data_IF_282668436285
#
_entry.id   IF_282668436285
#
_cell.length_a   1.000
_cell.length_b   1.000
_cell.length_c   1.000
_cell.angle_alpha   90.00
_cell.angle_beta   90.00
_cell.angle_gamma   90.00
#
_symmetry.space_group_name_H-M   'P 1'
#
loop_
_entity.id
_entity.type
_entity.pdbx_description
1 polymer ?
#
# COMPACT_ATOMS: atom_id res chain seq x y z
N UNK A 1 -23.10 23.47 9.87
CA UNK A 1 -21.91 22.46 9.61
C UNK A 1 -20.38 23.84 10.25
N UNK A 2 -19.93 23.49 11.36
CA UNK A 2 -19.27 24.50 11.67
C UNK A 2 -17.97 24.74 10.88
N UNK A 3 -17.56 25.42 10.32
CA UNK A 3 -16.42 26.24 9.73
C UNK A 3 -15.08 25.41 9.74
N UNK A 4 -15.07 24.68 9.06
CA UNK A 4 -13.45 24.40 8.68
C UNK A 4 -12.41 25.20 8.64
N UNK A 5 -11.53 25.38 9.88
CA UNK A 5 -10.69 26.06 9.58
C UNK A 5 -9.10 25.41 9.75
N UNK A 6 -8.86 24.48 10.40
CA UNK A 6 -7.52 24.45 10.96
C UNK A 6 -7.76 22.40 10.45
N UNK A 7 -6.99 21.71 9.93
CA UNK A 7 -6.81 20.58 9.06
C UNK A 7 -5.38 19.50 9.92
N UNK A 8 -6.15 18.81 10.60
CA UNK A 8 -4.47 17.90 10.81
C UNK A 8 -4.37 16.81 9.72
N UNK A 9 -2.87 16.67 9.63
CA UNK A 9 -2.52 15.48 8.68
C UNK A 9 -1.78 14.52 9.23
N UNK A 10 -1.88 13.38 9.48
CA UNK A 10 -1.50 12.28 9.83
C UNK A 10 -1.05 10.77 8.50
N UNK A 11 0.08 10.56 9.04
CA UNK A 11 0.22 9.06 8.47
C UNK A 11 0.52 7.95 9.17
N UNK A 12 0.01 6.99 8.98
CA UNK A 12 -0.73 5.71 10.12
C UNK A 12 -0.35 4.30 9.47
N UNK A 13 -0.24 3.16 10.21
CA UNK A 13 0.51 1.88 9.32
C UNK A 13 1.45 1.82 8.56
N UNK A 14 2.17 0.63 7.84
CA UNK A 14 3.07 0.71 6.96
C UNK A 14 3.61 2.47 5.95
N UNK A 15 4.81 2.38 6.18
CA UNK A 15 4.96 3.66 4.74
C UNK A 15 5.62 2.87 3.52
N UNK A 16 4.70 4.08 2.80
CA UNK A 16 4.75 3.61 1.30
C UNK A 16 5.25 5.05 0.79
N UNK A 17 6.29 4.86 -0.28
CA UNK A 17 6.39 5.75 -1.25
C UNK A 17 5.43 6.60 -1.69
N UNK A 18 5.64 8.04 -1.95
CA UNK A 18 4.65 8.89 -2.13
C UNK A 18 3.92 9.52 -0.85
N UNK A 19 3.90 8.77 0.21
CA UNK A 19 3.23 9.46 1.59
C UNK A 19 4.06 11.06 1.66
N UNK A 20 5.17 11.66 1.66
CA UNK A 20 5.71 12.71 1.81
C UNK A 20 5.10 13.54 0.44
N UNK A 21 4.81 13.06 -0.54
CA UNK A 21 3.73 13.91 -1.76
C UNK A 21 2.62 14.05 -1.70
N UNK A 22 1.89 12.79 -0.68
CA UNK A 22 0.68 13.21 -0.47
C UNK A 22 0.41 14.43 0.87
N UNK A 23 1.03 14.33 1.58
CA UNK A 23 1.65 15.22 2.87
C UNK A 23 1.45 16.67 2.28
N UNK A 24 2.45 16.97 1.44
CA UNK A 24 2.83 17.83 0.50
C UNK A 24 1.86 18.76 0.14
N UNK A 25 0.94 17.49 -0.94
CA UNK A 25 -0.02 18.49 -1.89
C UNK A 25 -1.43 18.80 -0.72
N UNK A 26 -1.62 17.85 0.11
CA UNK A 26 -2.52 18.33 1.41
C UNK A 26 -2.05 19.40 2.18
N UNK A 27 -1.20 19.87 2.55
CA UNK A 27 -0.66 20.89 3.07
C UNK A 27 -0.97 22.03 1.85
N UNK A 28 -0.33 22.29 1.02
CA UNK A 28 -0.01 23.12 0.15
C UNK A 28 -1.98 23.67 -0.38
N UNK A 29 -2.28 22.77 -0.55
CA UNK A 29 -3.53 22.49 -0.77
C UNK A 29 -4.34 23.63 -0.13
N UNK A 30 -4.63 22.94 1.63
CA UNK A 30 -5.06 23.35 2.43
C UNK A 30 -4.81 25.18 2.87
N UNK A 31 -3.32 25.27 2.62
CA UNK A 31 -2.90 26.74 2.51
C UNK A 31 -3.28 27.68 1.96
N UNK A 32 -3.41 27.18 0.41
CA UNK A 32 -3.91 28.14 -0.49
C UNK A 32 -5.44 27.75 -0.65
N UNK A 33 -6.12 27.59 0.24
CA UNK A 33 -7.76 27.07 0.60
C UNK A 33 -7.87 28.29 1.88
N UNK A 34 -6.98 28.97 2.24
CA UNK A 34 -6.63 29.50 3.64
C UNK A 34 -7.02 28.67 5.20
N UNK A 35 -6.61 27.80 4.72
CA UNK A 35 -6.56 26.57 6.28
C UNK A 35 -5.65 26.64 6.72
N UNK A 36 -5.60 26.67 8.46
CA UNK A 36 -4.29 26.08 9.09
C UNK A 36 -3.71 24.81 8.89
N UNK A 37 -2.57 24.36 9.11
CA UNK A 37 -2.64 23.00 8.89
C UNK A 37 -1.52 22.48 9.85
N UNK A 38 -2.03 21.65 10.57
CA UNK A 38 -1.17 20.80 11.60
C UNK A 38 -0.77 19.31 11.32
N UNK A 39 0.74 19.15 11.48
CA UNK A 39 1.14 17.97 11.39
C UNK A 39 1.20 16.79 12.92
N UNK A 40 0.44 15.61 12.24
CA UNK A 40 0.37 14.87 13.69
C UNK A 40 1.99 13.96 13.49
N UNK A 41 2.53 13.95 14.03
CA UNK A 41 3.61 13.00 14.38
C UNK A 41 3.06 11.30 14.98
N UNK A 42 3.99 10.29 14.01
CA UNK A 42 3.40 9.18 14.80
C UNK A 42 2.46 8.95 14.43
N UNK A 43 1.41 9.14 13.71
CA UNK A 43 -0.08 8.73 13.22
C UNK A 43 -0.32 8.90 14.84
N UNK A 44 -1.72 8.18 14.92
CA UNK A 44 -2.84 8.21 16.09
C UNK A 44 -2.07 7.99 17.66
N UNK A 45 -0.62 7.30 17.48
CA UNK A 45 0.33 7.54 18.49
C UNK A 45 0.71 8.41 18.96
N UNK A 46 1.01 9.73 18.05
CA UNK A 46 1.60 11.18 18.26
C UNK A 46 0.23 11.77 18.18
N UNK A 47 -1.09 12.00 17.93
CA UNK A 47 -2.24 12.42 18.61
C UNK A 47 -3.08 12.37 19.76
N UNK A 48 -2.36 10.86 20.72
CA UNK A 48 -2.69 10.86 21.83
C UNK A 48 -1.97 11.36 22.56
N UNK A 49 -0.38 10.91 22.62
CA UNK A 49 0.75 11.92 23.01
C UNK A 49 1.17 13.22 22.72
N UNK A 50 0.16 13.85 22.00
CA UNK A 50 0.33 15.53 21.51
C UNK A 50 1.78 15.81 21.15
N UNK A 51 2.04 14.78 20.35
CA UNK A 51 3.05 15.51 19.17
C UNK A 51 2.70 15.91 17.74
N UNK A 52 2.15 17.47 18.11
CA UNK A 52 1.34 17.87 16.93
C UNK A 52 2.35 19.41 16.81
N UNK A 53 2.82 19.59 15.32
CA UNK A 53 2.88 21.00 14.58
C UNK A 53 2.44 21.80 13.91
N UNK A 54 2.45 22.81 13.87
CA UNK A 54 1.56 23.70 13.31
C UNK A 54 3.11 23.84 11.56
N UNK A 55 1.98 23.35 10.62
CA UNK A 55 2.76 23.29 9.27
C UNK A 55 2.30 25.00 8.55
N UNK A 56 3.75 25.20 8.01
CA UNK A 56 3.73 26.26 6.99
C UNK A 56 4.20 25.40 5.32
N UNK A 57 4.28 26.12 4.74
CA UNK A 57 4.91 25.79 3.24
C UNK A 57 6.23 25.31 3.43
N UNK A 58 7.28 25.61 4.01
CA UNK A 58 8.71 25.73 4.28
C UNK A 58 8.45 24.24 4.53
N UNK A 59 7.94 23.59 5.84
CA UNK A 59 7.82 22.50 6.04
C UNK A 59 7.41 20.88 5.31
N UNK A 60 7.20 21.12 4.12
CA UNK A 60 6.90 20.11 3.21
C UNK A 60 7.36 20.61 1.52
N UNK A 61 8.79 21.48 1.84
CA UNK A 61 9.30 22.06 0.93
C UNK A 61 10.77 20.66 0.96
N UNK A 62 11.06 20.34 -0.79
CA UNK A 62 11.80 19.10 -0.93
C UNK A 62 11.49 17.96 -0.65
N UNK A 63 10.12 17.39 -0.44
CA UNK A 63 10.18 16.32 0.07
C UNK A 63 9.40 15.09 -0.69
N UNK A 64 8.84 15.83 -2.05
CA UNK A 64 8.32 14.95 -2.79
C UNK A 64 8.61 13.77 -3.55
N UNK A 65 10.15 13.81 -3.59
CA UNK A 65 11.06 12.93 -3.91
C UNK A 65 11.62 12.05 -2.66
N UNK A 66 11.49 12.09 -1.49
CA UNK A 66 11.36 11.15 -0.51
C UNK A 66 10.44 10.70 -0.40
N UNK A 67 11.19 8.91 -0.42
CA UNK A 67 10.39 7.65 0.26
C UNK A 67 10.68 7.74 1.69
N UNK A 68 9.40 7.32 2.21
CA UNK A 68 9.10 6.78 3.88
C UNK A 68 7.67 8.14 3.68
N UNK A 69 8.17 8.84 5.57
CA UNK A 69 7.04 9.57 5.91
C UNK A 69 7.71 10.68 6.72
N UNK A 70 7.80 11.82 6.55
CA UNK A 70 8.53 12.68 7.16
C UNK A 70 7.59 12.84 8.74
N UNK A 71 6.01 13.04 8.45
CA UNK A 71 5.26 12.64 9.98
C UNK A 71 5.76 11.44 10.69
N UNK A 72 6.33 10.26 10.35
CA UNK A 72 6.81 9.40 11.09
C UNK A 72 5.38 8.06 11.22
N UNK A 73 5.56 6.62 11.28
CA UNK A 73 4.41 6.06 11.71
C UNK A 73 4.85 5.50 13.01
N UNK A 74 3.62 5.49 13.81
CA UNK A 74 3.62 4.05 14.58
C UNK A 74 2.79 3.00 15.24
N UNK A 75 2.83 1.99 15.97
CA UNK A 75 1.33 1.25 16.06
C UNK A 75 1.00 1.54 17.35
N UNK A 76 -0.12 1.90 17.44
CA UNK A 76 -1.04 2.23 18.70
C UNK A 76 -2.23 1.76 18.80
N UNK A 77 -1.75 0.44 19.61
CA UNK A 77 -3.01 -0.68 20.32
C UNK A 77 -3.89 0.21 21.13
N UNK A 78 -3.39 1.48 21.64
CA UNK A 78 -4.34 2.32 22.63
C UNK A 78 -5.29 2.53 21.74
N UNK A 79 -5.40 3.28 20.31
CA UNK A 79 -6.57 3.76 19.80
C UNK A 79 -7.43 2.82 18.90
N UNK A 80 -7.36 1.88 19.31
CA UNK A 80 -8.53 0.60 19.10
C UNK A 80 -9.25 0.51 20.08
N UNK A 81 -9.24 1.08 21.89
CA UNK A 81 -9.82 1.74 22.50
C UNK A 81 -10.95 2.87 22.78
N UNK A 82 -12.34 2.63 23.20
CA UNK A 82 -12.85 3.78 23.00
C UNK A 82 -11.98 4.83 23.92
N UNK A 83 -11.19 4.52 25.07
CA UNK A 83 -10.72 5.64 26.12
C UNK A 83 -9.17 6.72 25.25
N UNK A 84 -8.32 5.74 24.29
CA UNK A 84 -7.27 5.87 23.75
C UNK A 84 -8.28 7.43 22.53
N UNK A 85 -9.23 6.60 21.93
CA UNK A 85 -9.35 7.88 21.20
C UNK A 85 -10.50 9.01 21.69
N UNK A 86 -10.94 8.94 22.72
CA UNK A 86 -11.29 9.95 23.39
C UNK A 86 -10.36 11.00 23.86
N UNK A 87 -8.83 10.44 24.04
CA UNK A 87 -7.73 11.09 24.52
C UNK A 87 -7.36 12.02 23.46
N UNK A 88 -7.09 10.97 22.45
CA UNK A 88 -6.89 12.14 20.42
C UNK A 88 -8.13 12.78 20.91
N UNK A 89 -9.22 12.51 20.77
CA UNK A 89 -10.79 13.76 20.53
C UNK A 89 -10.01 14.61 21.22
N UNK A 90 -9.71 14.58 22.79
CA UNK A 90 -9.46 15.84 23.67
C UNK A 90 -8.38 16.76 23.15
N UNK A 91 -7.00 15.84 22.46
CA UNK A 91 -5.91 16.69 22.20
C UNK A 91 -6.44 17.48 20.87
N UNK A 92 -7.20 17.20 19.81
CA UNK A 92 -7.79 17.57 18.62
C UNK A 92 -8.32 19.02 18.94
N UNK A 93 -9.59 19.03 20.16
CA UNK A 93 -10.33 19.72 20.70
C UNK A 93 -9.25 21.19 21.09
N UNK A 94 -8.10 20.32 21.91
CA UNK A 94 -6.90 21.42 22.28
C UNK A 94 -5.86 22.28 21.61
N UNK A 95 -6.08 21.84 20.17
CA UNK A 95 -5.56 21.91 18.90
C UNK A 95 -6.20 23.08 17.93
N UNK A 96 -8.03 23.04 18.67
CA UNK A 96 -8.62 23.12 17.35
C UNK A 96 -8.63 22.97 16.03
N UNK A 97 -8.41 21.65 16.10
CA UNK A 97 -8.65 20.90 14.50
C UNK A 97 -9.94 20.59 14.12
N UNK A 98 -10.17 20.39 13.18
CA UNK A 98 -12.05 20.89 12.78
C UNK A 98 -11.72 19.34 11.64
N UNK A 99 -11.03 18.86 11.29
CA UNK A 99 -11.17 18.02 10.14
C UNK A 99 -9.54 17.59 10.25
N UNK A 100 -9.75 15.63 9.93
CA UNK A 100 -8.00 15.23 9.96
C UNK A 100 -8.32 14.51 8.09
N UNK A 101 -7.00 14.86 7.92
CA UNK A 101 -6.66 13.84 6.54
C UNK A 101 -5.65 13.10 7.00
N UNK A 102 -6.06 11.50 6.61
CA UNK A 102 -5.24 10.51 7.43
C UNK A 102 -4.78 9.39 6.03
N UNK A 103 -3.66 9.70 6.10
CA UNK A 103 -3.27 8.50 4.80
C UNK A 103 -2.47 7.52 5.53
N UNK A 104 -3.09 6.26 4.50
CA UNK A 104 -2.70 4.94 5.26
C UNK A 104 -3.01 3.50 4.43
N UNK A 105 -2.84 2.84 5.06
CA UNK A 105 -3.96 1.44 4.73
C UNK A 105 -5.02 0.94 5.28
N UNK A 106 -5.88 -0.33 5.00
CA UNK A 106 -7.14 -0.44 5.65
C UNK A 106 -7.07 -0.44 7.02
N UNK A 107 -6.14 -1.00 8.09
CA UNK A 107 -6.00 -0.48 9.44
C UNK A 107 -6.20 0.76 9.38
N UNK A 108 -5.33 1.84 8.89
CA UNK A 108 -5.52 3.27 9.15
C UNK A 108 -7.03 3.76 9.30
N UNK A 109 -7.52 3.75 7.93
CA UNK A 109 -8.96 3.90 7.87
C UNK A 109 -9.92 2.92 8.65
N UNK A 110 -9.55 1.73 9.02
CA UNK A 110 -10.67 1.31 9.95
C UNK A 110 -10.49 2.49 11.40
N UNK A 111 -9.32 2.46 11.56
CA UNK A 111 -9.21 3.30 12.81
C UNK A 111 -9.64 4.91 12.64
N UNK A 112 -9.72 5.49 11.53
CA UNK A 112 -10.35 6.79 11.22
C UNK A 112 -11.90 6.50 11.04
N UNK A 113 -12.56 5.63 10.50
CA UNK A 113 -14.03 5.36 10.77
C UNK A 113 -14.32 5.21 12.18
N UNK A 114 -13.53 3.96 12.97
CA UNK A 114 -14.08 4.37 14.00
C UNK A 114 -13.92 5.65 15.03
N UNK A 115 -12.87 6.09 14.91
CA UNK A 115 -13.18 7.64 15.47
C UNK A 115 -14.09 8.43 15.16
N UNK A 116 -14.05 8.73 13.83
CA UNK A 116 -15.38 9.13 12.94
C UNK A 116 -16.66 9.29 13.60
N UNK A 117 -16.93 7.50 13.75
CA UNK A 117 -18.22 7.37 13.94
C UNK A 117 -18.84 7.44 16.20
N UNK A 118 -17.24 7.54 16.52
CA UNK A 118 -17.45 7.99 18.07
C UNK A 118 -17.33 9.29 18.04
N UNK A 119 -17.37 10.58 17.46
CA UNK A 119 -17.24 11.78 17.50
C UNK A 119 -17.56 12.60 16.57
N UNK A 120 -18.80 11.89 15.81
CA UNK A 120 -19.19 12.74 14.54
C UNK A 120 -18.22 13.75 14.06
N UNK A 121 -16.86 13.39 13.67
CA UNK A 121 -15.47 14.43 12.91
C UNK A 121 -15.22 14.00 11.72
N UNK A 122 -14.93 15.47 11.18
CA UNK A 122 -15.37 14.90 9.40
C UNK A 122 -13.54 14.34 9.45
N UNK A 123 -13.52 13.26 8.61
CA UNK A 123 -11.95 12.80 8.20
C UNK A 123 -12.39 12.00 6.70
N UNK A 124 -11.28 12.25 5.93
CA UNK A 124 -11.03 12.15 4.45
C UNK A 124 -9.61 11.28 4.75
N UNK A 125 -9.82 10.20 4.06
CA UNK A 125 -8.34 9.43 3.85
C UNK A 125 -8.21 8.97 2.43
N UNK A 126 -6.48 8.89 2.71
CA UNK A 126 -6.07 8.82 1.59
C UNK A 126 -4.93 7.17 1.45
N UNK A 127 -5.11 6.46 0.35
CA UNK A 127 -4.80 5.09 0.40
C UNK A 127 -3.24 4.82 0.30
N UNK A 128 -2.56 5.73 1.11
CA UNK A 128 -1.30 5.17 0.89
C UNK A 128 -0.48 3.40 1.70
N UNK A 129 -0.93 2.94 0.91
CA UNK A 129 -0.36 1.24 1.14
C UNK A 129 0.15 0.62 -0.44
N UNK A 130 1.41 0.37 0.29
CA UNK A 130 2.07 -0.61 -1.23
C UNK A 130 0.87 -1.98 -1.93
N UNK A 131 0.52 -2.61 -0.87
CA UNK A 131 -0.21 -3.59 -1.05
C UNK A 131 -1.60 -3.67 -2.18
N UNK A 132 -1.91 -2.37 -2.94
CA UNK A 132 -3.32 -1.79 -3.45
C UNK A 132 -4.49 -3.07 -3.31
N UNK A 133 -5.03 -3.29 -1.95
CA UNK A 133 -5.65 -4.06 -1.52
C UNK A 133 -7.23 -3.06 -1.34
N UNK A 134 -6.90 -1.78 -1.36
CA UNK A 134 -8.06 -1.09 -0.68
C UNK A 134 -9.22 -1.36 -2.20
N UNK A 135 -10.66 -1.45 -1.49
CA UNK A 135 -11.59 -1.56 -2.40
C UNK A 135 -11.98 0.05 -2.96
N UNK A 136 -12.59 0.37 -4.34
CA UNK A 136 -12.53 1.57 -4.59
C UNK A 136 -12.06 2.58 -4.97
N UNK A 137 -10.62 1.75 -5.73
CA UNK A 137 -9.40 2.67 -6.03
C UNK A 137 -8.41 1.75 -6.60
N UNK A 138 -8.75 1.98 -8.29
CA UNK A 138 -7.30 1.26 -8.87
C UNK A 138 -5.89 1.21 -8.40
N UNK A 139 -5.21 2.45 -8.10
CA UNK A 139 -3.98 2.65 -7.73
C UNK A 139 -4.41 3.20 -6.46
N UNK A 140 -2.91 2.78 -5.57
CA UNK A 140 -3.24 2.98 -3.67
C UNK A 140 -1.36 3.58 -3.64
N UNK A 141 -1.04 4.96 -3.31
CA UNK A 141 -0.25 5.49 -3.36
C UNK A 141 1.04 4.61 -2.94
N UNK A 142 1.82 4.34 -3.64
CA UNK A 142 3.51 3.33 -3.32
C UNK A 142 3.65 2.27 -4.10
N UNK A 143 2.21 1.83 -4.65
CA UNK A 143 2.34 0.38 -5.39
C UNK A 143 3.12 0.57 -6.31
N UNK A 144 2.81 1.73 -7.13
CA UNK A 144 3.59 1.81 -8.87
C UNK A 144 5.42 1.82 -8.45
N UNK A 145 5.77 2.57 -7.15
CA UNK A 145 7.13 2.29 -7.25
C UNK A 145 7.19 0.99 -6.45
N UNK A 146 6.86 -0.08 -5.54
CA UNK A 146 6.91 -0.70 -5.08
C UNK A 146 6.89 -2.16 -6.64
N UNK A 147 6.12 -2.42 -7.30
CA UNK A 147 6.31 -2.98 -8.33
C UNK A 147 7.35 -2.46 -9.16
N UNK A 148 8.22 -1.41 -9.25
CA UNK A 148 8.89 -1.11 -10.40
C UNK A 148 10.68 -1.71 -9.08
N UNK A 149 10.12 -2.25 -8.14
CA UNK A 149 11.48 -2.23 -7.09
C UNK A 149 11.72 -3.74 -7.41
N UNK A 150 10.51 -4.31 -7.07
CA UNK A 150 10.43 -5.47 -7.72
C UNK A 150 10.73 -5.96 -8.97
N UNK A 151 10.70 -5.49 -10.14
CA UNK A 151 11.15 -5.32 -11.65
C UNK A 151 12.65 -5.23 -11.26
N UNK A 152 13.42 -4.46 -10.80
CA UNK A 152 14.42 -4.17 -10.24
C UNK A 152 15.28 -5.06 -10.04
N UNK A 153 14.83 -5.60 -8.84
CA UNK A 153 15.19 -6.70 -8.35
C UNK A 153 14.90 -8.41 -8.97
N UNK A 154 14.05 -8.37 -9.79
CA UNK A 154 13.68 -9.84 -10.95
C UNK A 154 15.01 -9.77 -11.62
N UNK A 155 15.42 -8.59 -12.29
CA UNK A 155 15.59 -8.38 -13.55
C UNK A 155 17.66 -8.85 -13.16
N UNK A 156 17.88 -8.87 -12.08
CA UNK A 156 19.05 -9.25 -11.41
C UNK A 156 18.93 -10.30 -11.40
N UNK A 157 18.35 -10.86 -10.64
CA UNK A 157 18.30 -12.29 -9.93
C UNK A 157 17.76 -13.51 -11.23
N UNK A 158 17.05 -12.68 -12.87
CA UNK A 158 17.23 -13.13 -13.86
C UNK A 158 18.50 -13.62 -14.39
N UNK A 159 19.39 -12.59 -14.31
CA UNK A 159 20.93 -12.80 -15.04
C UNK A 159 21.67 -14.18 -14.28
N UNK A 160 21.22 -14.03 -13.08
CA UNK A 160 22.19 -15.05 -12.31
C UNK A 160 21.36 -16.36 -12.88
N UNK A 161 19.94 -16.50 -12.49
CA UNK A 161 18.99 -17.68 -12.97
C UNK A 161 19.45 -18.29 -14.08
N UNK A 162 19.55 -17.39 -15.33
CA UNK A 162 19.88 -18.22 -16.23
C UNK A 162 21.58 -18.35 -16.60
N UNK A 163 22.26 -18.21 -15.75
CA UNK A 163 23.60 -18.62 -15.89
C UNK A 163 23.88 -19.87 -15.35
N UNK A 164 22.91 -20.65 -14.35
CA UNK A 164 22.80 -21.46 -13.32
C UNK A 164 21.51 -22.67 -13.53
N UNK A 165 20.90 -22.31 -14.49
CA UNK A 165 19.74 -23.38 -14.31
C UNK A 165 19.13 -23.67 -13.42
N UNK A 166 18.56 -22.64 -12.83
CA UNK A 166 17.81 -22.63 -11.54
C UNK A 166 16.58 -22.69 -11.33
N UNK A 167 15.69 -22.73 -10.15
CA UNK A 167 14.34 -22.19 -10.10
C UNK A 167 14.44 -21.26 -9.05
N UNK A 168 13.78 -20.48 -9.35
CA UNK A 168 14.07 -19.02 -7.97
C UNK A 168 12.45 -18.58 -7.67
N UNK A 169 11.99 -18.39 -6.49
CA UNK A 169 11.14 -18.72 -5.31
C UNK A 169 11.07 -17.35 -5.40
N UNK A 170 10.71 -16.40 -5.54
CA UNK A 170 10.74 -14.18 -5.05
C UNK A 170 9.71 -14.03 -4.26
N UNK A 171 9.95 -14.16 -3.18
CA UNK A 171 8.85 -13.34 -2.20
C UNK A 171 8.59 -12.31 -2.43
N UNK A 172 7.28 -11.60 -2.47
CA UNK A 172 7.11 -10.26 -2.11
C UNK A 172 6.07 -9.82 -1.39
N UNK A 173 5.96 -8.46 -1.38
CA UNK A 173 4.61 -8.53 0.05
C UNK A 173 3.41 -8.10 -0.39
N UNK A 174 2.38 -7.86 0.08
CA UNK A 174 0.74 -7.83 -0.10
C UNK A 174 0.07 -8.13 0.71
N UNK A 175 0.77 -8.70 1.94
CA UNK A 175 0.17 -9.26 3.09
C UNK A 175 -0.80 -10.41 2.23
N UNK A 176 -2.50 -9.93 2.39
CA UNK A 176 -3.16 -10.97 2.04
C UNK A 176 -3.79 -10.91 0.91
N UNK A 177 -3.11 -10.33 -0.03
CA UNK A 177 -3.19 -9.68 -1.64
C UNK A 177 -2.35 -9.95 -2.52
N UNK A 178 -2.38 -10.75 -3.52
CA UNK A 178 -1.55 -11.19 -4.78
C UNK A 178 -1.34 -9.89 -5.66
N UNK A 179 -1.47 -8.77 -5.69
CA UNK A 179 -1.50 -7.61 -6.49
C UNK A 179 -0.07 -7.33 -6.71
N UNK A 180 0.90 -7.15 -6.13
CA UNK A 180 2.24 -6.97 -6.49
C UNK A 180 2.82 -8.38 -7.24
N UNK A 181 2.22 -9.60 -6.26
CA UNK A 181 3.06 -10.91 -7.41
C UNK A 181 2.83 -10.25 -8.96
N UNK A 182 1.55 -10.98 -9.03
CA UNK A 182 0.73 -10.97 -10.15
C UNK A 182 0.87 -10.14 -11.27
N UNK A 183 0.96 -9.02 -10.99
CA UNK A 183 1.44 -7.89 -12.19
C UNK A 183 3.24 -7.51 -11.62
N UNK A 184 3.45 -8.10 -11.27
CA UNK A 184 5.23 -7.76 -10.49
C UNK A 184 5.83 -9.32 -11.60
N UNK A 185 4.88 -10.29 -11.72
CA UNK A 185 5.08 -11.44 -12.26
C UNK A 185 4.94 -11.31 -13.99
N UNK A 186 3.78 -10.64 -14.85
CA UNK A 186 3.69 -10.07 -16.13
C UNK A 186 5.00 -9.25 -16.43
N UNK A 187 4.83 -8.11 -15.43
CA UNK A 187 6.16 -6.82 -15.65
C UNK A 187 7.05 -7.73 -16.35
N UNK A 188 7.84 -8.80 -15.32
CA UNK A 188 8.73 -9.37 -15.33
C UNK A 188 9.34 -10.65 -16.55
N UNK A 189 7.89 -10.91 -16.83
CA UNK A 189 8.02 -12.27 -17.59
C UNK A 189 8.39 -13.48 -16.44
N UNK A 190 8.03 -13.34 -15.63
CA UNK A 190 7.73 -14.60 -14.69
C UNK A 190 7.15 -15.65 -15.15
N UNK A 191 7.24 -17.18 -14.62
CA UNK A 191 6.63 -18.15 -15.32
C UNK A 191 5.24 -18.29 -14.72
N UNK A 192 5.46 -17.79 -13.50
CA UNK A 192 3.77 -17.78 -12.62
C UNK A 192 3.97 -16.72 -11.35
N UNK A 193 2.97 -16.40 -10.45
CA UNK A 193 2.60 -15.72 -9.52
C UNK A 193 1.98 -16.57 -8.87
N UNK A 194 2.25 -16.86 -7.52
CA UNK A 194 1.40 -17.65 -6.40
C UNK A 194 0.90 -16.55 -6.10
N UNK A 195 -0.64 -16.50 -5.37
CA UNK A 195 -1.34 -15.45 -4.87
C UNK A 195 -2.58 -15.98 -3.90
N UNK A 196 -2.70 -15.34 -2.87
CA UNK A 196 -3.80 -15.95 -1.75
C UNK A 196 -5.65 -16.13 -2.37
N UNK A 197 -5.60 -15.39 -3.73
CA UNK A 197 -6.74 -15.37 -3.82
C UNK A 197 -7.12 -16.74 -4.50
N UNK A 198 -5.88 -17.35 -5.07
CA UNK A 198 -6.60 -18.61 -5.72
C UNK A 198 -6.12 -19.77 -4.84
N UNK A 199 -7.13 -20.66 -4.31
CA UNK A 199 -6.91 -21.57 -3.38
C UNK A 199 -6.66 -23.15 -3.94
N UNK A 200 -5.58 -23.32 -5.02
CA UNK A 200 -5.48 -24.43 -5.51
C UNK A 200 -3.32 -24.23 -5.76
N UNK A 201 -3.16 -23.47 -4.63
CA UNK A 201 -1.85 -23.02 -5.02
C UNK A 201 -0.72 -24.76 -5.24
N UNK A 202 -1.26 -25.65 -4.44
CA UNK A 202 -0.21 -26.96 -4.74
C UNK A 202 -0.59 -27.25 -6.26
N UNK A 203 -2.08 -27.64 -6.84
CA UNK A 203 -2.25 -27.72 -8.06
C UNK A 203 -1.76 -26.86 -9.11
N UNK A 204 -1.30 -25.46 -8.95
CA UNK A 204 -0.61 -25.24 -9.63
C UNK A 204 0.81 -25.08 -9.58
N UNK A 205 1.73 -25.23 -8.61
CA UNK A 205 2.56 -25.62 -8.98
C UNK A 205 3.05 -26.88 -9.25
N UNK A 206 2.10 -27.94 -8.81
CA UNK A 206 2.48 -29.05 -9.77
C UNK A 206 2.26 -28.87 -11.34
N UNK A 207 1.31 -28.28 -11.72
CA UNK A 207 0.97 -28.01 -12.86
C UNK A 207 1.90 -26.98 -13.64
N UNK A 208 2.87 -26.24 -12.76
CA UNK A 208 3.79 -25.31 -12.93
C UNK A 208 5.35 -26.38 -13.29
N UNK A 209 5.59 -27.19 -12.53
CA UNK A 209 6.45 -27.83 -12.50
C UNK A 209 6.18 -29.12 -13.98
N UNK A 210 5.26 -29.59 -13.85
CA UNK A 210 5.68 -30.65 -14.86
C UNK A 210 5.25 -29.70 -16.16
N UNK A 211 4.45 -28.59 -16.20
CA UNK A 211 4.28 -27.73 -18.13
C UNK A 211 5.56 -26.92 -18.39
N UNK A 212 6.08 -26.30 -17.09
CA UNK A 212 7.18 -25.05 -17.63
C UNK A 212 8.67 -25.75 -17.61
N UNK A 213 8.71 -26.93 -17.16
CA UNK A 213 10.02 -27.05 -16.59
C UNK A 213 10.54 -27.93 -17.80
N UNK A 214 9.87 -29.19 -18.15
CA UNK A 214 9.94 -30.02 -19.58
C UNK A 214 10.31 -29.23 -21.29
N UNK A 215 10.23 -28.24 -21.18
CA UNK A 215 10.39 -27.24 -22.11
C UNK A 215 11.46 -26.95 -22.03
N UNK A 216 13.04 -27.45 -21.79
CA UNK A 216 14.26 -26.63 -22.45
C UNK A 216 14.50 -24.90 -21.80
N UNK A 217 13.77 -24.89 -20.68
CA UNK A 217 14.17 -23.49 -20.32
C UNK A 217 15.40 -23.20 -19.27
N UNK A 218 16.35 -22.92 -19.47
CA UNK A 218 17.56 -23.06 -18.42
C UNK A 218 16.63 -22.06 -17.54
N UNK A 219 16.01 -21.83 -17.03
CA UNK A 219 16.02 -20.77 -16.23
C UNK A 219 14.18 -20.75 -15.21
N UNK A 220 13.65 -20.68 -14.52
CA UNK A 220 12.30 -20.54 -14.18
C UNK A 220 12.32 -19.63 -12.78
N UNK A 221 11.60 -18.35 -12.99
CA UNK A 221 11.14 -17.57 -11.47
C UNK A 221 10.24 -17.07 -11.19
N UNK A 222 9.29 -17.50 -10.18
CA UNK A 222 8.13 -17.62 -9.73
C UNK A 222 7.93 -16.74 -8.67
N UNK A 223 7.26 -15.99 -8.51
CA UNK A 223 6.55 -14.40 -7.77
C UNK A 223 5.72 -15.47 -6.71
N UNK A 224 6.36 -14.81 -5.56
CA UNK A 224 5.10 -15.55 -4.66
C UNK A 224 4.78 -14.17 -3.30
N UNK A 225 3.22 -14.31 -3.56
CA UNK A 225 2.98 -13.37 -2.37
C UNK A 225 3.19 -13.82 -0.61
N UNK A 226 3.75 -13.07 -0.17
CA UNK A 226 4.12 -13.29 1.25
C UNK A 226 2.44 -13.84 1.92
N UNK A 227 2.53 -14.96 2.65
CA UNK A 227 1.18 -15.32 2.94
C UNK A 227 1.52 -16.45 3.90
N UNK A 228 0.61 -16.40 5.33
CA UNK A 228 0.85 -17.24 6.12
C UNK A 228 -0.10 -18.85 5.81
N UNK A 229 -0.78 -18.79 4.87
CA UNK A 229 -0.99 -20.03 4.14
C UNK A 229 -0.49 -21.07 3.75
N UNK A 230 0.69 -20.21 3.18
CA UNK A 230 1.44 -21.07 1.85
C UNK A 230 2.68 -21.35 2.86
N UNK A 231 3.24 -20.63 3.63
CA UNK A 231 4.48 -20.65 4.46
C UNK A 231 5.26 -20.08 3.52
N UNK A 232 5.00 -18.81 2.88
CA UNK A 232 5.59 -17.76 1.89
C UNK A 232 6.48 -19.03 0.95
N UNK A 233 7.55 -18.44 0.13
CA UNK A 233 8.71 -18.57 -0.83
C UNK A 233 8.92 -20.02 -0.14
N UNK A 234 9.54 -19.98 1.36
CA UNK A 234 9.96 -21.16 1.80
C UNK A 234 9.70 -21.96 2.12
N UNK A 235 8.02 -22.28 2.90
CA UNK A 235 7.86 -23.07 2.62
C UNK A 235 7.12 -23.84 1.12
N UNK A 236 7.35 -23.21 -0.19
CA UNK A 236 7.35 -23.64 -1.33
C UNK A 236 8.48 -24.34 -1.87
N UNK A 237 9.41 -23.95 -1.61
CA UNK A 237 10.32 -24.02 -1.54
C UNK A 237 11.00 -25.65 -0.92
N UNK A 238 11.01 -25.94 0.01
CA UNK A 238 11.06 -26.96 1.20
C UNK A 238 9.87 -27.95 0.31
N UNK A 239 8.68 -27.81 -0.15
CA UNK A 239 7.77 -28.52 -0.89
C UNK A 239 8.62 -28.97 -2.03
N UNK A 240 9.28 -28.29 -3.14
CA UNK A 240 9.87 -28.64 -4.17
C UNK A 240 10.89 -29.46 -4.03
N UNK A 241 11.67 -29.08 -2.93
CA UNK A 241 13.01 -29.98 -2.53
C UNK A 241 12.48 -31.24 -2.53
N UNK A 242 11.34 -31.93 -1.83
CA UNK A 242 11.13 -32.95 -1.16
C UNK A 242 10.49 -33.89 -2.13
N UNK A 243 9.49 -33.18 -3.42
CA UNK A 243 8.32 -33.64 -4.68
C UNK A 243 9.51 -33.71 -5.59
N UNK A 244 10.57 -32.67 -5.99
CA UNK A 244 11.31 -33.10 -7.08
C UNK A 244 12.88 -32.72 -6.73
N UNK A 245 13.41 -33.19 -6.17
CA UNK A 245 14.89 -33.35 -5.83
C UNK A 245 15.94 -32.81 -6.70
N UNK A 246 15.63 -32.93 -8.43
CA UNK A 246 16.69 -32.73 -8.83
C UNK A 246 16.29 -31.40 -9.42
N UNK A 247 15.65 -30.42 -8.89
CA UNK A 247 16.01 -28.77 -9.08
C UNK A 247 16.90 -28.40 -8.00
N UNK A 248 17.50 -27.61 -8.81
CA UNK A 248 18.24 -26.70 -7.69
C UNK A 248 17.38 -25.13 -7.45
N UNK A 249 16.39 -25.45 -6.50
CA UNK A 249 15.45 -24.60 -5.76
C UNK A 249 16.57 -23.34 -5.37
N UNK A 250 15.86 -21.93 -5.68
CA UNK A 250 16.65 -20.85 -4.69
C UNK A 250 15.40 -20.13 -4.16
N UNK A 251 15.44 -19.06 -3.28
CA UNK A 251 14.91 -18.22 -2.53
C UNK A 251 15.22 -16.93 -2.18
N UNK A 252 14.61 -15.76 -3.00
CA UNK A 252 14.81 -14.87 -2.03
C UNK A 252 13.48 -13.75 -1.89
N UNK A 253 13.48 -12.92 -0.55
CA UNK A 253 12.58 -12.39 -0.11
C UNK A 253 12.87 -11.18 0.02
N UNK A 254 11.89 -10.24 -0.60
CA UNK A 254 12.32 -9.22 -1.34
C UNK A 254 12.12 -8.18 0.31
N UNK A 255 11.41 -8.62 0.66
CA UNK A 255 11.01 -7.48 2.34
C UNK A 255 10.99 -6.19 1.88
N UNK A 256 11.05 -5.49 2.83
CA UNK A 256 11.32 -4.03 3.53
C UNK A 256 11.59 -3.17 2.03
N UNK A 257 12.61 -3.45 0.91
CA UNK A 257 12.62 -3.39 0.15
C UNK A 257 11.82 -2.25 -0.54
N UNK A 258 10.77 -3.12 -0.67
CA UNK A 258 9.59 -2.89 -1.72
C UNK A 258 8.85 -1.55 -0.89
N UNK A 259 9.27 -1.15 0.54
CA UNK A 259 8.85 -0.35 0.96
C UNK A 259 9.18 1.33 0.94
N UNK A 260 10.80 1.01 0.26
CA UNK A 260 11.53 2.25 0.32
C UNK A 260 11.71 2.69 -1.13
N UNK A 261 12.66 3.90 -1.15
CA UNK A 261 13.01 3.85 -2.40
C UNK A 261 12.32 5.81 -2.86
N UNK A 262 13.07 6.11 -3.99
CA UNK A 262 11.94 7.63 -4.49
C UNK A 262 10.48 7.34 -5.31
N UNK A 263 9.86 7.55 -4.50
CA UNK A 263 8.63 7.34 -5.38
C UNK A 263 8.16 8.01 -6.87
N UNK A 264 8.42 6.92 -8.03
CA UNK A 264 7.95 7.15 -9.09
C UNK A 264 7.48 8.25 -9.54
N UNK A 265 7.02 8.61 -11.06
CA UNK A 265 6.07 9.90 -11.26
C UNK A 265 4.93 9.51 -11.10
N UNK A 266 4.40 8.08 -11.23
CA UNK A 266 2.98 8.17 -11.37
C UNK A 266 2.55 8.48 -9.92
N UNK A 267 3.27 7.37 -8.57
CA UNK A 267 3.22 7.70 -7.06
C UNK A 267 3.06 9.24 -6.82
N UNK A 268 3.60 10.16 -7.29
CA UNK A 268 3.66 11.78 -7.14
C UNK A 268 2.55 11.68 -7.45
N UNK A 269 2.16 11.80 -8.73
CA UNK A 269 1.25 12.30 -9.37
C UNK A 269 -0.14 12.22 -9.01
N UNK A 270 0.02 10.46 -8.10
CA UNK A 270 -1.56 10.37 -7.94
C UNK A 270 -1.61 10.72 -6.47
N UNK A 271 -0.36 10.80 -5.80
CA UNK A 271 -0.67 11.17 -4.66
C UNK A 271 -0.95 13.02 -4.41
N UNK A 272 0.02 13.59 -5.15
CA UNK A 272 -0.66 15.02 -5.10
C UNK A 272 -1.84 15.37 -5.88
N UNK A 273 -2.61 14.41 -7.17
CA UNK A 273 -3.79 15.13 -6.83
C UNK A 273 -4.78 14.39 -6.31
N UNK A 274 -4.80 12.98 -5.17
CA UNK A 274 -5.32 12.48 -4.04
C UNK A 274 -5.22 13.25 -2.77
N UNK A 275 -3.96 14.43 -2.75
CA UNK A 275 -4.03 15.00 -1.62
C UNK A 275 -4.72 16.14 -2.10
N UNK A 276 -4.63 16.86 -2.77
CA UNK A 276 -5.45 18.38 -3.29
C UNK A 276 -7.09 17.74 -3.62
N UNK A 277 -7.27 16.54 -4.22
CA UNK A 277 -9.07 16.43 -4.24
C UNK A 277 -9.11 16.57 -2.18
N UNK A 278 -8.47 15.80 -1.39
CA UNK A 278 -8.85 15.45 -0.37
C UNK A 278 -8.92 17.32 0.46
N UNK A 279 -8.57 18.30 -0.04
CA UNK A 279 -8.98 19.21 0.38
C UNK A 279 -10.34 19.98 -0.01
N UNK A 280 -10.61 19.47 -1.08
CA UNK A 280 -11.55 20.33 -2.28
C UNK A 280 -12.71 19.40 -1.78
N UNK A 281 -12.66 18.17 -0.91
CA UNK A 281 -13.64 17.13 -0.38
C UNK A 281 -14.32 17.75 0.81
N UNK A 282 -13.02 17.85 1.55
CA UNK A 282 -13.53 18.82 2.92
C UNK A 282 -14.00 20.67 2.32
N UNK A 283 -13.96 21.18 1.36
CA UNK A 283 -14.43 22.30 1.09
C UNK A 283 -16.08 22.31 0.96
N UNK A 284 -16.26 21.28 -0.08
CA UNK A 284 -17.78 20.39 -0.42
C UNK A 284 -18.70 19.63 0.42
N UNK A 285 -17.69 19.73 1.73
CA UNK A 285 -18.99 18.95 3.04
C UNK A 285 -18.80 17.59 3.11
N UNK A 286 -17.78 17.11 2.15
CA UNK A 286 -17.36 15.54 2.05
C UNK A 286 -17.44 15.19 3.63
N UNK A 287 -17.33 13.88 3.93
CA UNK A 287 -16.99 13.15 5.42
C UNK A 287 -16.78 11.77 4.98
N UNK A 288 -15.77 11.43 6.26
CA UNK A 288 -15.47 10.02 6.36
C UNK A 288 -15.39 8.94 4.91
N UNK A 289 -14.82 9.86 4.37
CA UNK A 289 -14.50 9.00 3.17
C UNK A 289 -13.05 8.67 2.46
N UNK A 290 -12.72 7.89 1.58
CA UNK A 290 -11.46 7.81 1.07
C UNK A 290 -11.37 8.15 -0.25
N UNK A 291 -10.42 8.77 -0.52
CA UNK A 291 -10.28 9.74 -2.15
C UNK A 291 -9.57 8.12 -3.34
N UNK A 292 -10.16 7.91 -3.97
CA UNK A 292 -10.16 6.74 -4.69
C UNK A 292 -9.74 7.24 -6.40
N UNK A 293 -9.01 6.68 -6.57
CA UNK A 293 -8.83 7.06 -8.40
C UNK A 293 -9.17 5.08 -8.86
N UNK A 294 -10.21 5.79 -10.00
CA UNK A 294 -10.98 5.12 -10.69
C UNK A 294 -11.25 5.20 -12.22
N UNK A 295 -10.44 4.94 -13.26
CA UNK A 295 -10.21 5.24 -14.52
C UNK A 295 -9.64 6.72 -14.59
N UNK A 296 -8.65 7.02 -13.53
CA UNK A 296 -7.61 7.80 -13.33
C UNK A 296 -8.83 9.54 -13.31
N UNK A 297 -10.32 8.64 -12.87
CA UNK A 297 -11.17 10.11 -12.13
C UNK A 297 -10.68 9.84 -10.53
N UNK A 298 -11.06 10.78 -9.92
CA UNK A 298 -11.24 10.98 -8.31
C UNK A 298 -12.48 10.82 -7.99
N UNK A 299 -12.21 9.53 -7.24
CA UNK A 299 -14.11 9.10 -6.49
C UNK A 299 -13.92 9.14 -5.20
N UNK A 300 -14.78 10.02 -4.47
CA UNK A 300 -15.16 9.67 -3.36
C UNK A 300 -15.78 8.19 -2.65
N UNK A 301 -15.32 7.40 -2.08
CA UNK A 301 -15.39 6.31 -1.39
C UNK A 301 -15.57 6.49 -0.03
N UNK A 302 -16.89 5.70 0.57
CA UNK A 302 -16.94 6.09 2.09
C UNK A 302 -16.42 4.88 2.75
N UNK A 303 -15.95 5.02 3.47
CA UNK A 303 -15.07 4.20 4.64
C UNK A 303 -15.43 3.21 4.51
N UNK A 304 -16.71 2.98 5.16
CA UNK A 304 -17.58 1.86 5.24
C UNK A 304 -17.75 0.23 4.02
N UNK A 305 -17.25 1.17 2.93
CA UNK A 305 -17.03 0.13 1.66
C UNK A 305 -15.79 -0.42 1.47
N UNK A 306 -14.73 0.94 1.92
CA UNK A 306 -13.24 1.01 1.24
C UNK A 306 -12.86 -0.05 2.51
N UNK A 307 -13.46 -0.55 3.29
CA UNK A 307 -12.44 -1.44 4.39
C UNK A 307 -13.25 -2.69 4.61
N UNK A 308 -14.45 -2.68 3.64
CA UNK A 308 -15.48 -4.36 4.36
C UNK A 308 -15.42 -4.61 3.20
N UNK A 309 -14.85 -4.44 2.03
CA UNK A 309 -14.87 -5.53 0.25
C UNK A 309 -13.71 -5.55 0.16
N UNK A 310 -13.30 -6.99 -0.10
CA UNK A 310 -12.22 -6.96 -1.09
C UNK A 310 -12.20 -6.83 -2.09
N UNK A 311 -10.98 -5.74 -2.80
CA UNK A 311 -11.00 -5.85 -4.00
C UNK A 311 -10.81 -6.93 -4.74
N UNK A 312 -10.40 -7.14 -5.75
CA UNK A 312 -11.15 -8.57 -6.68
C UNK A 312 -9.70 -8.24 -7.03
N UNK A 313 -9.29 -9.47 -7.28
CA UNK A 313 -8.26 -9.60 -8.39
C UNK A 313 -8.52 -9.73 -10.12
N UNK A 314 -7.85 -9.05 -10.96
CA UNK A 314 -8.30 -9.36 -12.15
C UNK A 314 -7.83 -10.50 -12.66
N UNK A 315 -8.93 -11.33 -13.55
CA UNK A 315 -9.51 -12.67 -13.49
C UNK A 315 -8.63 -12.19 -15.47
N UNK A 316 -8.71 -11.18 -16.21
CA UNK A 316 -7.91 -10.86 -17.87
C UNK A 316 -6.49 -11.12 -17.21
N UNK A 317 -6.09 -10.43 -15.96
CA UNK A 317 -4.52 -10.44 -16.25
C UNK A 317 -3.88 -11.71 -15.81
N UNK A 318 -4.84 -12.69 -14.92
CA UNK A 318 -4.47 -14.04 -14.49
C UNK A 318 -4.55 -14.99 -15.54
N UNK A 319 -5.26 -14.42 -16.78
CA UNK A 319 -5.35 -15.33 -17.87
C UNK A 319 -4.19 -14.93 -18.71
N UNK A 320 -3.90 -13.86 -18.95
CA UNK A 320 -2.54 -13.16 -19.77
C UNK A 320 -1.17 -13.64 -19.12
N UNK A 321 -1.22 -13.76 -17.80
CA UNK A 321 0.03 -14.01 -17.13
C UNK A 321 -0.02 -15.81 -17.96
N UNK A 322 -0.94 -16.21 -18.00
CA UNK A 322 -0.86 -17.90 -17.88
C UNK A 322 -0.33 -17.88 -19.37
N UNK A 323 -0.95 -17.36 -20.14
CA UNK A 323 -0.64 -17.09 -22.23
C UNK A 323 0.75 -16.81 -22.68
N UNK A 324 1.08 -16.25 -21.45
CA UNK A 324 2.41 -15.32 -21.14
C UNK A 324 3.66 -16.43 -21.27
N UNK A 325 3.51 -17.63 -20.01
CA UNK A 325 4.24 -18.88 -19.19
C UNK A 325 4.19 -19.77 -20.35
N UNK A 326 3.96 -19.83 -21.46
CA UNK A 326 4.65 -20.85 -22.63
C UNK A 326 5.85 -21.21 -22.95
#
# INVERSE_FOLDING_TARGET
>A
MAEIKTIGILTSGGDAPGMNAAIRSVTRSAIFGGFKVKGIYRGYKGLIDDDIVEFKTQNVSNIIQQGGTILKTARCKEFTTIEGRQRAYDVIKRHGIDALVVIGGDGSLTGARQFASDFDFPIIGLPGTIDNDLYGTDHTIGYDTALNTIMWCVDRIRDTATSHERLFFIEVMGRNAGFLALNGAIATGAEAAIIPEISTEVDQLAELIQNGFRKSKNSSIVLVAESPITGGAMGLAERVRKEYPEYDVRVTILGHLQRGGSPTAQDRILASRMGAAAVDALLEGQRNVMIGDDEEEIVYVPFSKAIKNDKPIDRELLNTLRRLSI
#
